data_IF_937582370318
#
_entry.id   IF_937582370318
#
_cell.length_a   1.000
_cell.length_b   1.000
_cell.length_c   1.000
_cell.angle_alpha   90.00
_cell.angle_beta   90.00
_cell.angle_gamma   90.00
#
_symmetry.space_group_name_H-M   'P 1'
#
loop_
_entity.id
_entity.type
_entity.pdbx_description
1 polymer ?
2 water ?
#
# COMPACT_ATOMS: atom_id res chain seq x y z
N UNK A 2 -11.96 18.69 3.63
CA UNK A 2 -11.86 18.77 2.14
C UNK A 2 -12.19 17.41 1.50
N UNK A 3 -13.09 17.42 0.50
CA UNK A 3 -13.38 16.24 -0.33
C UNK A 3 -12.12 15.79 -1.10
N UNK A 4 -11.90 14.47 -1.18
CA UNK A 4 -10.74 13.92 -1.88
C UNK A 4 -10.84 14.16 -3.38
N UNK A 5 -9.81 14.81 -3.90
CA UNK A 5 -9.63 14.99 -5.34
C UNK A 5 -8.64 13.95 -5.88
N UNK A 6 -9.10 13.17 -6.87
CA UNK A 6 -8.31 12.15 -7.55
C UNK A 6 -7.98 12.57 -8.99
N UNK A 7 -6.71 12.56 -9.36
CA UNK A 7 -6.34 12.69 -10.75
C UNK A 7 -6.05 11.29 -11.41
N UNK A 8 -6.82 10.93 -12.43
CA UNK A 8 -6.50 9.73 -13.21
C UNK A 8 -5.77 10.06 -14.52
N UNK A 9 -4.57 9.50 -14.67
CA UNK A 9 -3.76 9.75 -15.85
C UNK A 9 -3.81 8.48 -16.69
N UNK A 10 -4.66 8.47 -17.71
CA UNK A 10 -4.93 7.28 -18.46
C UNK A 10 -5.46 7.64 -19.86
N UNK A 11 -4.78 7.14 -20.89
CA UNK A 11 -5.20 7.42 -22.25
C UNK A 11 -6.26 6.45 -22.75
N UNK A 12 -6.37 5.28 -22.13
CA UNK A 12 -7.43 4.36 -22.51
C UNK A 12 -8.73 4.86 -21.95
N UNK A 13 -9.60 5.27 -22.84
CA UNK A 13 -10.87 5.90 -22.52
C UNK A 13 -11.79 4.95 -21.70
N UNK A 14 -11.83 3.68 -22.06
CA UNK A 14 -12.67 2.78 -21.30
C UNK A 14 -12.12 2.60 -19.89
N UNK A 15 -10.86 2.20 -19.78
CA UNK A 15 -10.22 2.11 -18.49
C UNK A 15 -10.43 3.37 -17.69
N UNK A 16 -10.20 4.54 -18.29
CA UNK A 16 -10.28 5.75 -17.51
C UNK A 16 -11.72 5.99 -17.02
N UNK A 17 -12.69 5.59 -17.84
CA UNK A 17 -14.11 5.73 -17.48
C UNK A 17 -14.51 4.77 -16.32
N UNK A 18 -14.10 3.52 -16.39
CA UNK A 18 -14.27 2.63 -15.26
C UNK A 18 -13.70 3.30 -13.96
N UNK A 19 -12.39 3.54 -13.91
CA UNK A 19 -11.80 4.17 -12.74
C UNK A 19 -12.55 5.40 -12.30
N UNK A 20 -13.07 6.14 -13.25
CA UNK A 20 -13.70 7.38 -12.86
C UNK A 20 -15.05 7.07 -12.24
N UNK A 21 -15.68 5.99 -12.66
CA UNK A 21 -16.98 5.79 -12.07
C UNK A 21 -16.77 5.20 -10.68
N UNK A 22 -15.93 4.17 -10.58
CA UNK A 22 -15.49 3.64 -9.29
C UNK A 22 -15.17 4.75 -8.30
N UNK A 23 -14.51 5.83 -8.69
CA UNK A 23 -14.19 6.82 -7.65
C UNK A 23 -15.29 7.82 -7.42
N UNK A 24 -16.20 7.93 -8.39
CA UNK A 24 -17.29 8.90 -8.27
C UNK A 24 -18.34 8.30 -7.33
N UNK A 25 -18.51 7.00 -7.48
CA UNK A 25 -19.35 6.23 -6.59
C UNK A 25 -18.84 6.22 -5.11
N UNK A 26 -17.83 7.07 -4.80
CA UNK A 26 -17.26 7.14 -3.45
C UNK A 26 -17.28 8.58 -3.03
N UNK A 27 -17.88 9.39 -3.89
CA UNK A 27 -18.08 10.78 -3.57
C UNK A 27 -16.84 11.58 -3.65
N UNK A 28 -15.86 11.11 -4.43
CA UNK A 28 -14.63 11.89 -4.66
C UNK A 28 -14.83 12.81 -5.89
N UNK A 29 -14.13 13.94 -5.94
CA UNK A 29 -13.98 14.68 -7.20
C UNK A 29 -12.88 14.11 -8.11
N UNK A 30 -13.29 13.61 -9.29
CA UNK A 30 -12.35 13.03 -10.24
C UNK A 30 -11.89 13.94 -11.38
N UNK A 31 -10.58 14.10 -11.48
CA UNK A 31 -9.95 14.79 -12.61
C UNK A 31 -9.30 13.79 -13.53
N UNK A 32 -9.14 14.23 -14.78
CA UNK A 32 -8.81 13.37 -15.90
C UNK A 32 -7.69 13.96 -16.73
N UNK A 33 -6.72 13.14 -17.06
CA UNK A 33 -5.63 13.52 -17.91
C UNK A 33 -5.26 12.31 -18.76
N UNK A 34 -4.55 12.61 -19.83
CA UNK A 34 -4.31 11.68 -20.89
C UNK A 34 -2.83 11.48 -21.09
N UNK A 35 -2.04 12.42 -20.54
CA UNK A 35 -0.60 12.43 -20.71
C UNK A 35 0.03 13.35 -19.68
N UNK A 36 1.36 13.42 -19.74
CA UNK A 36 2.13 14.24 -18.81
C UNK A 36 1.80 15.70 -18.88
N UNK A 37 1.61 16.25 -20.08
CA UNK A 37 1.32 17.69 -20.19
C UNK A 37 0.03 18.03 -19.46
N UNK A 38 -1.05 17.30 -19.75
CA UNK A 38 -2.34 17.55 -19.10
C UNK A 38 -2.23 17.30 -17.57
N UNK A 39 -1.49 16.25 -17.19
CA UNK A 39 -1.29 15.95 -15.79
C UNK A 39 -0.66 17.14 -15.09
N UNK A 40 0.44 17.66 -15.64
CA UNK A 40 1.12 18.79 -14.99
C UNK A 40 0.20 19.98 -14.88
N UNK A 41 -0.66 20.19 -15.87
CA UNK A 41 -1.57 21.33 -15.80
C UNK A 41 -2.53 21.20 -14.66
N UNK A 42 -3.20 20.06 -14.55
CA UNK A 42 -4.15 19.83 -13.45
C UNK A 42 -3.50 19.87 -12.06
N UNK A 43 -2.23 19.48 -11.96
CA UNK A 43 -1.53 19.62 -10.69
C UNK A 43 -1.20 21.08 -10.36
N UNK A 44 -1.07 21.94 -11.37
CA UNK A 44 -1.01 23.40 -11.17
C UNK A 44 -2.38 24.01 -10.87
N UNK A 45 -3.37 23.75 -11.71
CA UNK A 45 -4.68 24.33 -11.45
C UNK A 45 -5.28 23.86 -10.11
N UNK A 46 -5.62 22.58 -9.95
CA UNK A 46 -6.33 22.14 -8.74
C UNK A 46 -5.48 21.52 -7.62
N UNK A 47 -6.18 21.02 -6.60
CA UNK A 47 -5.55 20.38 -5.47
C UNK A 47 -5.78 18.88 -5.44
N UNK A 48 -4.69 18.13 -5.62
CA UNK A 48 -4.86 16.71 -5.85
C UNK A 48 -4.35 15.88 -4.69
N UNK A 49 -5.22 15.02 -4.20
CA UNK A 49 -4.86 14.19 -3.06
C UNK A 49 -4.28 12.86 -3.51
N UNK A 50 -4.77 12.33 -4.64
CA UNK A 50 -4.36 11.03 -5.13
C UNK A 50 -4.23 10.99 -6.67
N UNK A 51 -3.06 10.57 -7.14
CA UNK A 51 -2.84 10.37 -8.55
C UNK A 51 -2.86 8.86 -8.85
N UNK A 52 -3.70 8.46 -9.79
CA UNK A 52 -3.67 7.11 -10.36
C UNK A 52 -3.21 7.19 -11.81
N UNK A 53 -2.17 6.44 -12.14
CA UNK A 53 -1.41 6.69 -13.34
C UNK A 53 -1.09 5.37 -14.03
N UNK A 54 -1.34 5.30 -15.33
CA UNK A 54 -0.96 4.16 -16.15
C UNK A 54 0.49 4.27 -16.54
N UNK A 55 1.14 3.14 -16.78
CA UNK A 55 2.55 3.18 -17.17
C UNK A 55 2.77 3.52 -18.62
N UNK A 56 1.95 2.96 -19.50
CA UNK A 56 2.10 3.24 -20.89
C UNK A 56 1.19 4.39 -21.28
N UNK A 57 1.76 5.56 -21.51
CA UNK A 57 0.96 6.69 -21.97
C UNK A 57 1.47 7.18 -23.35
N UNK A 58 0.81 8.18 -23.94
CA UNK A 58 1.39 8.79 -25.15
C UNK A 58 2.54 9.68 -24.69
N UNK A 59 3.70 9.56 -25.29
CA UNK A 59 4.75 10.45 -24.86
C UNK A 59 5.54 9.79 -23.77
N UNK A 60 5.90 10.55 -22.75
CA UNK A 60 6.65 9.96 -21.63
C UNK A 60 5.80 8.90 -20.92
N UNK A 61 6.38 7.71 -20.72
CA UNK A 61 5.76 6.68 -19.89
C UNK A 61 5.53 7.10 -18.43
N UNK A 62 4.50 6.49 -17.84
CA UNK A 62 4.14 6.71 -16.46
C UNK A 62 5.24 6.56 -15.42
N UNK A 63 6.20 5.65 -15.64
CA UNK A 63 7.30 5.53 -14.66
C UNK A 63 8.10 6.82 -14.59
N UNK A 64 8.41 7.40 -15.76
CA UNK A 64 9.17 8.65 -15.86
C UNK A 64 8.36 9.79 -15.25
N UNK A 65 7.08 9.88 -15.63
CA UNK A 65 6.23 10.92 -15.11
C UNK A 65 6.22 10.87 -13.59
N UNK A 66 6.10 9.67 -13.05
CA UNK A 66 6.08 9.44 -11.60
C UNK A 66 7.41 9.83 -11.02
N UNK A 67 8.51 9.39 -11.64
CA UNK A 67 9.88 9.73 -11.21
C UNK A 67 10.05 11.25 -11.07
N UNK A 68 9.64 11.98 -12.10
CA UNK A 68 9.74 13.44 -12.11
C UNK A 68 8.82 14.03 -11.05
N UNK A 69 7.58 13.60 -11.04
CA UNK A 69 6.61 14.02 -10.05
C UNK A 69 7.19 13.87 -8.63
N UNK A 70 7.81 12.72 -8.35
CA UNK A 70 8.39 12.46 -7.04
C UNK A 70 9.51 13.45 -6.65
N UNK A 71 10.11 14.12 -7.62
CA UNK A 71 11.10 15.14 -7.32
C UNK A 71 10.46 16.44 -6.81
N UNK A 72 9.22 16.70 -7.23
CA UNK A 72 8.48 17.90 -6.82
C UNK A 72 7.54 17.72 -5.62
N UNK A 73 6.97 16.53 -5.46
CA UNK A 73 5.86 16.34 -4.52
C UNK A 73 5.73 14.91 -4.01
N UNK A 74 5.12 14.76 -2.84
CA UNK A 74 4.96 13.45 -2.20
C UNK A 74 3.52 12.95 -2.20
N UNK A 75 2.71 13.48 -3.09
CA UNK A 75 1.29 13.13 -3.18
C UNK A 75 1.05 11.60 -3.27
N UNK A 76 -0.08 11.14 -2.72
CA UNK A 76 -0.41 9.74 -2.78
C UNK A 76 -0.49 9.31 -4.26
N UNK A 77 0.15 8.20 -4.56
CA UNK A 77 0.35 7.78 -5.93
C UNK A 77 0.06 6.28 -6.13
N UNK A 78 -0.75 5.91 -7.11
CA UNK A 78 -0.90 4.48 -7.46
C UNK A 78 -0.70 4.24 -8.94
N UNK A 79 0.03 3.19 -9.30
CA UNK A 79 0.15 2.84 -10.72
C UNK A 79 -0.89 1.84 -11.12
N UNK A 80 -1.36 2.00 -12.36
CA UNK A 80 -2.14 1.00 -13.07
C UNK A 80 -1.26 0.27 -14.09
N UNK A 81 -1.66 -0.95 -14.41
CA UNK A 81 -1.00 -1.63 -15.50
C UNK A 81 -1.97 -2.68 -16.08
N UNK A 82 -1.92 -2.83 -17.39
CA UNK A 82 -2.73 -3.83 -18.07
C UNK A 82 -2.10 -5.21 -18.05
N UNK A 83 -0.93 -5.32 -17.40
CA UNK A 83 -0.27 -6.63 -17.23
C UNK A 83 0.53 -6.74 -15.93
N UNK A 84 0.43 -7.90 -15.29
CA UNK A 84 1.38 -8.32 -14.29
C UNK A 84 2.73 -8.41 -14.98
N UNK A 85 3.74 -7.82 -14.35
CA UNK A 85 5.11 -7.73 -14.82
C UNK A 85 5.96 -7.27 -13.60
N UNK A 86 6.72 -8.20 -13.08
CA UNK A 86 7.42 -8.08 -11.82
C UNK A 86 8.38 -6.89 -11.77
N UNK A 87 9.09 -6.62 -12.85
CA UNK A 87 10.04 -5.54 -12.92
C UNK A 87 9.36 -4.18 -12.89
N UNK A 88 8.30 -4.01 -13.67
CA UNK A 88 7.63 -2.72 -13.67
C UNK A 88 7.01 -2.46 -12.30
N UNK A 89 6.49 -3.52 -11.68
CA UNK A 89 5.87 -3.43 -10.39
C UNK A 89 6.89 -2.96 -9.37
N UNK A 90 8.05 -3.61 -9.33
CA UNK A 90 9.08 -3.19 -8.39
C UNK A 90 9.70 -1.79 -8.66
N UNK A 91 9.88 -1.41 -9.94
CA UNK A 91 10.36 -0.08 -10.27
C UNK A 91 9.39 0.96 -9.81
N UNK A 92 8.12 0.71 -10.09
CA UNK A 92 7.04 1.59 -9.72
C UNK A 92 7.05 1.82 -8.23
N UNK A 93 7.18 0.75 -7.45
CA UNK A 93 7.21 0.97 -6.01
C UNK A 93 8.54 1.64 -5.64
N UNK A 94 9.64 1.17 -6.21
CA UNK A 94 10.91 1.79 -5.86
C UNK A 94 10.86 3.30 -6.09
N UNK A 95 10.30 3.78 -7.19
CA UNK A 95 10.38 5.22 -7.38
C UNK A 95 9.43 5.99 -6.45
N UNK A 96 8.56 5.27 -5.72
CA UNK A 96 7.75 5.89 -4.71
C UNK A 96 6.24 5.73 -4.80
N UNK A 97 5.72 4.97 -5.76
CA UNK A 97 4.28 4.71 -5.79
C UNK A 97 3.90 4.02 -4.48
N UNK A 98 2.77 4.40 -3.93
CA UNK A 98 2.25 3.74 -2.74
C UNK A 98 1.60 2.42 -3.07
N UNK A 99 1.08 2.30 -4.26
CA UNK A 99 0.58 1.01 -4.63
C UNK A 99 0.70 0.78 -6.09
N UNK A 100 0.48 -0.45 -6.49
CA UNK A 100 0.70 -0.85 -7.85
C UNK A 100 -0.43 -1.79 -8.16
N UNK A 101 -1.32 -1.41 -9.05
CA UNK A 101 -2.39 -2.35 -9.31
C UNK A 101 -2.55 -2.70 -10.76
N UNK A 102 -3.10 -3.86 -10.97
CA UNK A 102 -2.93 -4.67 -12.11
C UNK A 102 -4.35 -5.05 -12.51
N UNK A 103 -4.65 -5.15 -13.80
CA UNK A 103 -5.93 -5.73 -14.23
C UNK A 103 -5.92 -7.27 -14.18
N UNK A 104 -7.11 -7.85 -13.99
CA UNK A 104 -8.33 -7.06 -13.75
C UNK A 104 -8.36 -6.67 -12.28
N UNK A 105 -8.89 -5.48 -12.00
CA UNK A 105 -8.88 -4.96 -10.62
C UNK A 105 -10.22 -5.21 -9.93
N UNK A 106 -10.19 -5.65 -8.67
CA UNK A 106 -11.37 -5.48 -7.85
C UNK A 106 -11.51 -4.03 -7.45
N UNK A 107 -12.62 -3.40 -7.82
CA UNK A 107 -12.90 -2.03 -7.41
C UNK A 107 -12.98 -1.88 -5.90
N UNK A 108 -13.40 -2.94 -5.21
CA UNK A 108 -13.43 -2.87 -3.75
C UNK A 108 -12.03 -2.65 -3.19
N UNK A 109 -11.09 -3.44 -3.68
CA UNK A 109 -9.73 -3.36 -3.16
C UNK A 109 -9.18 -1.99 -3.42
N UNK A 110 -9.52 -1.48 -4.60
CA UNK A 110 -9.03 -0.19 -5.04
C UNK A 110 -9.53 0.96 -4.19
N UNK A 111 -10.82 0.99 -3.87
CA UNK A 111 -11.37 2.07 -3.05
C UNK A 111 -10.98 1.96 -1.58
N UNK A 112 -10.86 0.73 -1.05
CA UNK A 112 -10.40 0.57 0.32
C UNK A 112 -8.94 0.99 0.48
N UNK A 113 -8.08 0.58 -0.45
CA UNK A 113 -6.69 1.02 -0.44
C UNK A 113 -6.63 2.53 -0.58
N UNK A 114 -7.42 3.09 -1.50
CA UNK A 114 -7.44 4.55 -1.62
C UNK A 114 -7.88 5.21 -0.32
N UNK A 115 -8.92 4.68 0.33
CA UNK A 115 -9.38 5.29 1.56
C UNK A 115 -8.31 5.19 2.68
N UNK A 116 -7.69 4.02 2.81
CA UNK A 116 -6.71 3.86 3.86
C UNK A 116 -5.53 4.82 3.62
N UNK A 117 -5.14 4.95 2.35
CA UNK A 117 -3.96 5.76 2.05
C UNK A 117 -4.33 7.22 2.24
N UNK A 118 -5.51 7.59 1.78
CA UNK A 118 -5.96 8.96 1.91
C UNK A 118 -6.02 9.35 3.42
N UNK A 119 -6.41 8.42 4.30
CA UNK A 119 -6.47 8.68 5.74
C UNK A 119 -5.11 9.04 6.27
N UNK A 120 -4.08 8.48 5.66
CA UNK A 120 -2.76 8.77 6.14
C UNK A 120 -2.24 10.08 5.56
N UNK A 121 -2.67 10.47 4.37
CA UNK A 121 -2.01 11.59 3.69
C UNK A 121 -2.81 12.88 3.79
N UNK A 122 -4.13 12.78 3.97
CA UNK A 122 -4.97 13.98 4.11
C UNK A 122 -5.24 14.37 5.55
N UNK B 2 15.97 7.67 12.66
CA UNK B 2 15.22 6.81 13.64
C UNK B 2 15.26 5.36 13.21
N UNK B 3 15.86 4.45 13.98
CA UNK B 3 15.91 3.07 13.57
C UNK B 3 14.49 2.51 13.55
N UNK B 4 13.95 2.17 12.39
CA UNK B 4 12.59 1.61 12.36
C UNK B 4 12.54 0.29 13.12
N UNK B 5 11.43 0.11 13.83
CA UNK B 5 11.20 -1.08 14.61
C UNK B 5 10.02 -1.85 14.06
N UNK B 6 10.23 -3.11 13.76
CA UNK B 6 9.17 -3.88 13.19
C UNK B 6 8.83 -5.06 14.09
N UNK B 7 7.54 -5.36 14.18
CA UNK B 7 7.09 -6.51 14.92
C UNK B 7 6.42 -7.52 13.97
N UNK B 8 6.96 -8.74 13.98
CA UNK B 8 6.42 -9.78 13.19
C UNK B 8 5.60 -10.73 14.05
N UNK B 9 4.31 -10.86 13.74
CA UNK B 9 3.48 -11.75 14.49
C UNK B 9 3.26 -12.95 13.59
N UNK B 10 4.00 -14.02 13.86
CA UNK B 10 4.02 -15.20 13.00
C UNK B 10 4.42 -16.40 13.88
N UNK B 11 3.58 -17.43 13.92
CA UNK B 11 3.89 -18.58 14.77
C UNK B 11 4.87 -19.58 14.13
N UNK B 12 4.89 -19.68 12.82
CA UNK B 12 5.82 -20.60 12.16
C UNK B 12 7.24 -20.08 12.19
N UNK B 13 8.11 -20.85 12.84
CA UNK B 13 9.49 -20.45 13.07
C UNK B 13 10.22 -20.15 11.76
N UNK B 14 9.98 -20.96 10.74
CA UNK B 14 10.68 -20.79 9.47
C UNK B 14 10.34 -19.43 8.82
N UNK B 15 9.06 -19.24 8.48
CA UNK B 15 8.53 -17.97 8.01
C UNK B 15 9.00 -16.77 8.83
N UNK B 16 8.97 -16.86 10.15
CA UNK B 16 9.38 -15.75 10.98
C UNK B 16 10.89 -15.44 10.88
N UNK B 17 11.72 -16.47 10.78
CA UNK B 17 13.15 -16.22 10.59
C UNK B 17 13.47 -15.58 9.23
N UNK B 18 12.78 -16.01 8.17
CA UNK B 18 12.90 -15.39 6.86
C UNK B 18 12.65 -13.86 6.94
N UNK B 19 11.43 -13.52 7.34
CA UNK B 19 10.97 -12.16 7.52
C UNK B 19 11.96 -11.37 8.34
N UNK B 20 12.39 -11.93 9.46
CA UNK B 20 13.34 -11.27 10.36
C UNK B 20 14.67 -10.97 9.68
N UNK B 21 15.19 -11.94 8.95
CA UNK B 21 16.46 -11.64 8.28
C UNK B 21 16.26 -10.62 7.11
N UNK B 22 15.16 -10.76 6.38
CA UNK B 22 14.81 -9.72 5.41
C UNK B 22 14.87 -8.31 6.00
N UNK B 23 14.28 -8.08 7.17
CA UNK B 23 14.28 -6.72 7.73
C UNK B 23 15.53 -6.35 8.46
N UNK B 24 16.26 -7.32 8.97
CA UNK B 24 17.51 -6.91 9.62
C UNK B 24 18.42 -6.40 8.50
N UNK B 25 18.33 -7.04 7.35
CA UNK B 25 19.09 -6.55 6.19
C UNK B 25 18.70 -5.12 5.71
N UNK B 26 17.56 -4.58 6.20
CA UNK B 26 17.20 -3.18 5.94
C UNK B 26 17.68 -2.29 7.06
N UNK B 27 18.32 -2.89 8.05
CA UNK B 27 18.75 -2.11 9.19
C UNK B 27 17.67 -1.83 10.23
N UNK B 28 16.60 -2.65 10.24
CA UNK B 28 15.50 -2.51 11.20
C UNK B 28 15.80 -3.31 12.45
N UNK B 29 15.33 -2.86 13.62
CA UNK B 29 15.31 -3.81 14.72
C UNK B 29 14.02 -4.60 14.65
N UNK B 30 14.13 -5.91 14.73
CA UNK B 30 12.99 -6.79 14.62
C UNK B 30 12.54 -7.41 15.95
N UNK B 31 11.25 -7.29 16.26
CA UNK B 31 10.66 -7.95 17.41
C UNK B 31 9.75 -9.06 16.92
N UNK B 32 9.57 -10.08 17.74
CA UNK B 32 8.84 -11.28 17.33
C UNK B 32 7.71 -11.68 18.29
N UNK B 33 6.65 -12.25 17.75
CA UNK B 33 5.50 -12.58 18.55
C UNK B 33 4.85 -13.77 17.89
N UNK B 34 4.42 -14.70 18.72
CA UNK B 34 3.91 -15.97 18.26
C UNK B 34 2.41 -15.90 18.26
N UNK B 35 1.84 -14.98 19.03
CA UNK B 35 0.40 -14.92 19.21
C UNK B 35 0.00 -13.53 19.73
N UNK B 36 -1.28 -13.37 20.06
CA UNK B 36 -1.83 -12.06 20.35
C UNK B 36 -1.39 -11.55 21.68
N UNK B 37 -1.10 -12.43 22.63
CA UNK B 37 -0.64 -12.00 23.95
C UNK B 37 0.75 -11.40 23.81
N UNK B 38 1.62 -12.13 23.10
CA UNK B 38 3.00 -11.67 22.86
C UNK B 38 2.98 -10.38 22.06
N UNK B 39 2.08 -10.29 21.08
CA UNK B 39 1.93 -9.07 20.33
C UNK B 39 1.60 -7.85 21.21
N UNK B 40 0.61 -7.95 22.09
CA UNK B 40 0.24 -6.83 22.96
C UNK B 40 1.36 -6.57 23.99
N UNK B 41 2.04 -7.62 24.43
CA UNK B 41 3.17 -7.43 25.33
C UNK B 41 4.21 -6.54 24.67
N UNK B 42 4.61 -6.89 23.44
CA UNK B 42 5.59 -6.08 22.73
C UNK B 42 5.10 -4.67 22.42
N UNK B 43 3.85 -4.54 22.00
CA UNK B 43 3.34 -3.21 21.66
C UNK B 43 3.29 -2.27 22.88
N UNK B 44 3.12 -2.87 24.06
CA UNK B 44 3.07 -2.12 25.31
C UNK B 44 4.45 -1.63 25.75
N UNK B 45 5.47 -2.46 25.56
CA UNK B 45 6.78 -2.25 26.13
C UNK B 45 7.86 -1.58 25.19
N UNK B 46 7.65 -1.57 23.87
CA UNK B 46 8.64 -1.06 22.91
C UNK B 46 8.00 -0.22 21.86
N UNK B 47 8.77 0.69 21.26
CA UNK B 47 8.29 1.45 20.11
C UNK B 47 8.21 0.51 18.93
N UNK B 48 7.08 0.55 18.22
CA UNK B 48 6.90 -0.32 17.07
C UNK B 48 6.36 0.51 15.93
N UNK B 49 7.10 0.58 14.82
CA UNK B 49 6.66 1.39 13.67
C UNK B 49 5.86 0.64 12.63
N UNK B 50 5.99 -0.68 12.63
CA UNK B 50 5.32 -1.49 11.67
C UNK B 50 5.04 -2.89 12.22
N UNK B 51 3.83 -3.36 12.00
CA UNK B 51 3.47 -4.72 12.32
C UNK B 51 3.20 -5.50 11.04
N UNK B 52 3.81 -6.67 10.93
CA UNK B 52 3.50 -7.60 9.88
C UNK B 52 2.83 -8.75 10.59
N UNK B 53 1.60 -9.07 10.21
CA UNK B 53 0.87 -10.11 10.87
C UNK B 53 0.43 -11.22 9.89
N UNK B 54 0.45 -12.48 10.36
CA UNK B 54 -0.15 -13.53 9.58
C UNK B 54 -1.64 -13.49 9.85
N UNK B 55 -2.45 -13.61 8.80
CA UNK B 55 -3.91 -13.63 9.01
C UNK B 55 -4.27 -14.93 9.71
N UNK B 56 -3.47 -15.94 9.39
CA UNK B 56 -3.74 -17.31 9.80
C UNK B 56 -2.80 -17.60 10.93
N UNK B 57 -3.39 -17.92 12.08
CA UNK B 57 -2.67 -17.84 13.33
C UNK B 57 -3.42 -18.54 14.44
N UNK B 58 -2.76 -19.46 15.13
CA UNK B 58 -3.36 -20.16 16.27
C UNK B 58 -3.74 -19.20 17.41
N UNK B 59 -4.77 -19.56 18.17
CA UNK B 59 -5.41 -18.65 19.10
C UNK B 59 -6.24 -17.67 18.29
N UNK B 60 -6.45 -16.49 18.86
CA UNK B 60 -7.11 -15.40 18.20
C UNK B 60 -6.64 -15.26 16.77
N UNK B 61 -7.55 -15.26 15.81
CA UNK B 61 -7.08 -15.07 14.43
C UNK B 61 -6.50 -13.65 14.16
N UNK B 62 -5.59 -13.56 13.20
CA UNK B 62 -4.96 -12.32 12.84
C UNK B 62 -5.87 -11.18 12.39
N UNK B 63 -7.04 -11.51 11.83
CA UNK B 63 -7.98 -10.45 11.46
C UNK B 63 -8.47 -9.79 12.71
N UNK B 64 -8.67 -10.61 13.74
CA UNK B 64 -9.23 -10.14 14.99
C UNK B 64 -8.20 -9.34 15.77
N UNK B 65 -6.99 -9.86 15.82
CA UNK B 65 -5.83 -9.17 16.36
C UNK B 65 -5.64 -7.80 15.67
N UNK B 66 -5.78 -7.76 14.34
CA UNK B 66 -5.67 -6.50 13.63
C UNK B 66 -6.83 -5.55 13.98
N UNK B 67 -8.02 -6.10 14.25
CA UNK B 67 -9.17 -5.28 14.57
C UNK B 67 -8.89 -4.61 15.89
N UNK B 68 -8.36 -5.40 16.81
CA UNK B 68 -8.03 -4.96 18.17
C UNK B 68 -6.96 -3.91 18.10
N UNK B 69 -5.88 -4.23 17.39
CA UNK B 69 -4.81 -3.29 17.14
C UNK B 69 -5.37 -1.93 16.69
N UNK B 70 -6.31 -1.96 15.76
CA UNK B 70 -6.82 -0.74 15.15
C UNK B 70 -7.74 0.04 16.09
N UNK B 71 -8.32 -0.64 17.06
CA UNK B 71 -9.14 0.06 18.02
C UNK B 71 -8.25 0.92 18.93
N UNK B 72 -7.03 0.44 19.15
CA UNK B 72 -6.09 1.12 20.04
C UNK B 72 -5.06 2.04 19.33
N UNK B 73 -4.60 1.67 18.12
CA UNK B 73 -3.46 2.33 17.44
C UNK B 73 -3.59 2.43 15.90
N UNK B 74 -2.96 3.45 15.31
CA UNK B 74 -2.97 3.57 13.86
C UNK B 74 -1.61 3.18 13.21
N UNK B 75 -0.78 2.46 13.96
CA UNK B 75 0.50 1.93 13.46
C UNK B 75 0.37 1.27 12.08
N UNK B 76 1.39 1.44 11.27
CA UNK B 76 1.47 0.82 9.97
C UNK B 76 1.34 -0.69 10.15
N UNK B 77 0.54 -1.31 9.27
CA UNK B 77 0.18 -2.71 9.41
C UNK B 77 0.15 -3.38 8.03
N UNK B 78 0.90 -4.46 7.85
CA UNK B 78 0.72 -5.31 6.65
C UNK B 78 0.39 -6.72 7.07
N UNK B 79 -0.56 -7.32 6.36
CA UNK B 79 -0.90 -8.72 6.53
C UNK B 79 -0.05 -9.61 5.62
N UNK B 80 0.17 -10.82 6.11
CA UNK B 80 0.71 -11.90 5.28
C UNK B 80 -0.31 -13.00 5.11
N UNK B 81 -0.25 -13.63 3.95
CA UNK B 81 -0.93 -14.90 3.79
C UNK B 81 -0.20 -15.80 2.78
N UNK B 82 -0.06 -17.08 3.13
CA UNK B 82 0.35 -18.10 2.17
C UNK B 82 -0.85 -18.69 1.42
N UNK B 83 -2.02 -18.07 1.63
CA UNK B 83 -3.22 -18.40 0.89
C UNK B 83 -3.71 -17.14 0.19
N UNK B 84 -3.57 -17.12 -1.13
CA UNK B 84 -4.25 -16.14 -1.93
C UNK B 84 -5.75 -16.46 -1.88
N UNK B 85 -6.54 -15.49 -1.41
CA UNK B 85 -7.94 -15.65 -1.02
C UNK B 85 -8.49 -14.22 -0.88
N UNK B 86 -9.38 -13.87 -1.81
CA UNK B 86 -9.89 -12.52 -1.98
C UNK B 86 -10.61 -11.92 -0.77
N UNK B 87 -11.43 -12.75 -0.12
CA UNK B 87 -12.24 -12.26 0.96
C UNK B 87 -11.33 -11.83 2.12
N UNK B 88 -10.36 -12.67 2.45
CA UNK B 88 -9.39 -12.38 3.48
C UNK B 88 -8.57 -11.12 3.14
N UNK B 89 -8.24 -10.96 1.86
CA UNK B 89 -7.52 -9.79 1.38
C UNK B 89 -8.31 -8.50 1.61
N UNK B 90 -9.57 -8.48 1.15
CA UNK B 90 -10.44 -7.31 1.28
C UNK B 90 -10.84 -7.01 2.73
N UNK B 91 -11.17 -8.03 3.48
CA UNK B 91 -11.42 -7.87 4.91
C UNK B 91 -10.26 -7.20 5.63
N UNK B 92 -9.06 -7.73 5.43
CA UNK B 92 -7.87 -7.20 6.09
C UNK B 92 -7.62 -5.76 5.68
N UNK B 93 -7.79 -5.43 4.41
CA UNK B 93 -7.67 -4.04 4.01
C UNK B 93 -8.78 -3.21 4.66
N UNK B 94 -9.99 -3.72 4.58
CA UNK B 94 -11.14 -3.04 5.14
C UNK B 94 -10.95 -2.72 6.63
N UNK B 95 -10.39 -3.63 7.42
CA UNK B 95 -10.24 -3.27 8.82
C UNK B 95 -9.06 -2.34 9.08
N UNK B 96 -8.31 -2.00 8.03
CA UNK B 96 -7.30 -0.96 8.11
C UNK B 96 -5.86 -1.37 7.87
N UNK B 97 -5.62 -2.58 7.38
CA UNK B 97 -4.26 -2.96 7.04
C UNK B 97 -3.83 -2.10 5.87
N UNK B 98 -2.62 -1.56 5.92
CA UNK B 98 -2.11 -0.75 4.82
C UNK B 98 -1.72 -1.57 3.62
N UNK B 99 -1.41 -2.83 3.84
CA UNK B 99 -1.10 -3.71 2.75
C UNK B 99 -1.37 -5.15 3.10
N UNK B 100 -1.36 -5.95 2.06
CA UNK B 100 -1.70 -7.35 2.12
C UNK B 100 -0.72 -8.06 1.19
N UNK B 101 0.11 -8.92 1.73
CA UNK B 101 1.04 -9.60 0.86
C UNK B 101 0.94 -11.13 0.93
N UNK B 102 0.90 -11.77 -0.25
CA UNK B 102 0.73 -13.23 -0.35
C UNK B 102 2.04 -13.93 -0.69
N UNK B 103 2.20 -15.15 -0.18
CA UNK B 103 3.24 -16.08 -0.64
C UNK B 103 2.99 -16.56 -2.08
N UNK B 104 4.06 -16.80 -2.82
CA UNK B 104 5.41 -16.40 -2.40
C UNK B 104 5.64 -14.94 -2.84
N UNK B 105 6.40 -14.21 -2.05
CA UNK B 105 6.56 -12.78 -2.31
C UNK B 105 8.01 -12.51 -2.66
N UNK B 106 8.23 -11.41 -3.37
CA UNK B 106 9.57 -10.89 -3.51
C UNK B 106 9.92 -10.11 -2.25
N UNK B 107 11.01 -10.49 -1.60
CA UNK B 107 11.51 -9.72 -0.47
C UNK B 107 11.66 -8.26 -0.84
N UNK B 108 12.07 -7.99 -2.07
CA UNK B 108 12.26 -6.58 -2.47
C UNK B 108 10.96 -5.83 -2.47
N UNK B 109 9.89 -6.47 -2.92
CA UNK B 109 8.61 -5.77 -2.93
C UNK B 109 8.19 -5.42 -1.51
N UNK B 110 8.42 -6.36 -0.60
CA UNK B 110 8.11 -6.23 0.81
C UNK B 110 8.87 -5.06 1.48
N UNK B 111 10.17 -5.01 1.29
CA UNK B 111 10.92 -3.94 1.94
C UNK B 111 10.74 -2.62 1.25
N UNK B 112 10.54 -2.57 -0.06
CA UNK B 112 10.22 -1.29 -0.66
C UNK B 112 8.83 -0.80 -0.19
N UNK B 113 7.82 -1.68 -0.11
CA UNK B 113 6.50 -1.21 0.38
C UNK B 113 6.61 -0.74 1.83
N UNK B 114 7.39 -1.46 2.66
CA UNK B 114 7.58 -1.04 4.06
C UNK B 114 8.27 0.31 4.08
N UNK B 115 9.31 0.48 3.27
CA UNK B 115 9.99 1.75 3.26
C UNK B 115 9.04 2.86 2.86
N UNK B 116 8.24 2.69 1.81
CA UNK B 116 7.40 3.83 1.41
C UNK B 116 6.37 4.18 2.49
N UNK B 117 5.79 3.15 3.08
CA UNK B 117 4.78 3.30 4.10
C UNK B 117 5.39 3.96 5.38
N UNK B 118 6.56 3.48 5.80
CA UNK B 118 7.28 4.09 6.91
C UNK B 118 7.63 5.55 6.63
N UNK B 119 7.86 5.91 5.37
CA UNK B 119 8.19 7.30 5.04
C UNK B 119 7.02 8.22 5.30
N UNK B 120 5.82 7.71 5.10
CA UNK B 120 4.60 8.44 5.41
C UNK B 120 4.22 8.44 6.89
N UNK B 121 4.51 7.36 7.64
CA UNK B 121 3.97 7.27 9.00
C UNK B 121 4.96 7.65 10.07
N UNK B 122 6.25 7.53 9.80
CA UNK B 122 7.25 7.84 10.82
C UNK B 122 7.61 9.31 10.72
N UNK B 123 6.96 10.10 11.58
CA UNK B 123 7.08 11.56 11.56
C UNK B 123 7.80 12.11 12.82
#
# INVERSE_FOLDING_TARGET
>A
MQTPHILIVEDELVTRNTLKSIFEAEGYDVFEATDGAEMHQILSEYDINLVIMDINLPGKNGLLLARELREQANVALMFLTGRDNEVDKILGLEIGADDYITKPFNPRELTIRARNLLSRTMQ
>B
MQTPHILIVEDELVTRNTLKSIFEAEGYDVFEATDGAEMHQILSEYDINLVIMDINLPGKNGLLLARELREQANVALMFLTGRDNEVDKILGLEIGADDYITKPFNPRELTIRARNLLSRTMQ
#
